data_IF_544724049900
#
_entry.id   IF_544724049900
#
_cell.length_a   1.000
_cell.length_b   1.000
_cell.length_c   1.000
_cell.angle_alpha   90.00
_cell.angle_beta   90.00
_cell.angle_gamma   90.00
#
_symmetry.space_group_name_H-M   'P 1'
#
loop_
_entity.id
_entity.type
_entity.pdbx_description
1 polymer ?
#
# COMPACT_ATOMS: atom_id res chain seq x y z
N UNK A 1 3.57 -7.56 -45.51
CA UNK A 1 4.34 -7.72 -44.84
C UNK A 1 3.57 -7.70 -43.51
N UNK A 2 3.76 -8.27 -42.35
CA UNK A 2 3.39 -8.34 -41.34
C UNK A 2 3.59 -7.41 -40.50
N UNK A 3 2.73 -7.40 -39.35
CA UNK A 3 3.00 -6.71 -37.88
C UNK A 3 4.00 -7.00 -37.48
N UNK A 4 4.44 -6.26 -36.54
CA UNK A 4 4.86 -6.24 -35.16
C UNK A 4 4.88 -4.86 -34.33
N UNK A 5 3.40 -4.37 -34.01
CA UNK A 5 3.58 -3.36 -33.08
C UNK A 5 3.96 -4.25 -31.61
N UNK A 6 5.18 -3.69 -31.17
CA UNK A 6 5.26 -4.09 -29.40
C UNK A 6 4.16 -3.02 -28.33
N UNK A 7 3.50 -3.89 -28.40
CA UNK A 7 2.29 -3.07 -27.13
C UNK A 7 3.44 -2.66 -25.55
N UNK A 8 4.05 -1.93 -25.39
CA UNK A 8 4.65 -1.68 -24.12
C UNK A 8 3.54 -1.46 -22.76
N UNK A 9 3.49 -2.63 -21.94
CA UNK A 9 2.92 -2.01 -20.44
C UNK A 9 3.00 -0.62 -20.19
N UNK A 10 2.41 0.35 -20.11
CA UNK A 10 2.32 1.32 -18.93
C UNK A 10 2.59 1.12 -17.75
N UNK A 11 4.06 0.79 -17.63
CA UNK A 11 4.32 0.76 -16.06
C UNK A 11 4.34 2.20 -15.85
N UNK A 12 3.40 2.61 -14.72
CA UNK A 12 2.39 4.12 -14.02
C UNK A 12 4.20 4.34 -13.29
N UNK A 13 4.19 5.31 -13.95
CA UNK A 13 5.45 6.45 -12.86
C UNK A 13 4.44 7.36 -12.26
N UNK A 14 4.75 7.67 -10.82
CA UNK A 14 4.11 8.12 -9.92
C UNK A 14 5.16 9.59 -9.41
N UNK A 15 4.84 10.75 -10.05
CA UNK A 15 5.48 11.57 -9.80
C UNK A 15 5.33 12.74 -8.57
N UNK A 16 3.95 12.26 -8.18
CA UNK A 16 3.58 13.76 -6.87
C UNK A 16 2.75 12.52 -5.58
N UNK A 17 3.83 12.93 -4.27
CA UNK A 17 3.24 12.71 -3.40
C UNK A 17 2.05 13.81 -2.90
N UNK A 18 1.17 13.48 -2.01
CA UNK A 18 0.19 14.69 -1.77
C UNK A 18 0.63 14.90 -0.16
N UNK A 19 0.86 16.09 0.00
CA UNK A 19 0.83 16.62 0.93
C UNK A 19 0.09 16.20 2.86
N UNK A 20 -1.68 15.95 2.09
CA UNK A 20 -2.43 15.75 2.40
C UNK A 20 -3.24 14.41 2.14
N UNK A 21 -3.23 13.08 3.49
CA UNK A 21 -3.76 12.30 3.20
C UNK A 21 -5.26 11.99 2.88
N UNK A 22 -5.56 12.34 1.30
CA UNK A 22 -7.20 12.28 1.19
C UNK A 22 -7.43 10.85 0.75
N UNK A 23 -8.49 10.43 1.05
CA UNK A 23 -8.72 8.72 0.78
C UNK A 23 -10.28 9.07 0.51
N UNK A 24 -11.10 8.18 -0.42
CA UNK A 24 -12.56 8.26 -0.36
C UNK A 24 -13.25 7.76 0.53
N UNK A 25 -14.16 7.84 0.69
CA UNK A 25 -15.66 7.75 1.80
C UNK A 25 -15.91 6.43 2.28
N UNK A 26 -15.83 5.76 0.98
CA UNK A 26 -16.37 4.00 0.91
C UNK A 26 -14.86 3.29 1.71
N UNK A 27 -13.93 3.79 1.98
CA UNK A 27 -12.66 2.91 2.15
C UNK A 27 -12.45 3.37 4.06
N UNK A 28 -11.68 1.84 3.91
CA UNK A 28 -11.84 2.08 5.50
C UNK A 28 -9.90 1.47 5.86
N UNK A 29 -9.34 2.19 6.62
CA UNK A 29 -8.27 1.73 7.20
C UNK A 29 -7.95 0.40 7.61
N UNK A 30 -7.51 -0.54 7.08
CA UNK A 30 -7.49 -2.13 7.74
C UNK A 30 -6.19 -2.27 8.47
N UNK A 31 -4.98 -1.71 8.28
CA UNK A 31 -3.78 -2.12 8.54
C UNK A 31 -3.97 -2.66 10.21
N UNK A 32 -4.66 -1.73 10.57
CA UNK A 32 -4.78 -2.04 12.53
C UNK A 32 -4.89 -3.70 12.83
N UNK A 33 -5.96 -4.62 11.86
CA UNK A 33 -6.10 -5.78 12.19
C UNK A 33 -5.01 -6.76 11.29
N UNK A 34 -4.20 -6.01 11.05
CA UNK A 34 -2.87 -7.29 10.04
C UNK A 34 -1.47 -7.15 11.30
N UNK A 35 -1.06 -8.52 11.45
CA UNK A 35 0.35 -8.49 11.65
C UNK A 35 1.34 -7.86 10.88
N UNK A 36 2.28 -7.07 11.14
CA UNK A 36 3.55 -6.10 10.41
C UNK A 36 5.04 -7.00 10.46
N UNK A 37 5.12 -7.40 10.12
CA UNK A 37 7.02 -7.51 10.08
C UNK A 37 7.40 -7.10 8.75
N UNK A 38 9.06 -7.08 8.99
CA UNK A 38 9.93 -6.41 8.03
C UNK A 38 11.39 -7.08 7.88
N UNK A 39 11.75 -7.03 6.88
CA UNK A 39 13.31 -8.14 6.39
C UNK A 39 14.37 -7.71 7.46
N UNK A 40 14.51 -6.73 7.75
CA UNK A 40 15.36 -5.61 8.49
C UNK A 40 15.25 -4.74 9.16
N UNK A 41 15.98 -4.32 10.26
CA UNK A 41 15.51 -2.87 10.42
C UNK A 41 17.10 -2.31 11.55
N UNK A 42 17.37 -1.37 11.48
CA UNK A 42 18.33 -0.59 12.19
C UNK A 42 17.53 -0.18 13.71
N UNK A 43 18.45 -0.63 14.66
CA UNK A 43 18.49 -0.29 16.33
C UNK A 43 17.53 0.52 16.48
N UNK A 44 16.44 1.07 16.85
CA UNK A 44 15.77 2.40 17.40
C UNK A 44 14.81 2.74 15.86
N UNK A 45 14.46 2.26 14.99
CA UNK A 45 13.94 2.37 13.41
C UNK A 45 12.96 1.20 13.15
N UNK A 46 12.50 0.63 14.04
CA UNK A 46 11.62 -0.51 13.43
C UNK A 46 10.51 -0.41 13.11
N UNK A 47 9.45 -2.06 12.91
CA UNK A 47 8.53 -1.73 12.20
C UNK A 47 7.02 -1.21 12.55
N UNK A 48 7.52 -0.26 14.00
CA UNK A 48 6.43 0.07 14.76
C UNK A 48 6.02 2.34 14.23
N UNK A 49 7.35 2.53 13.38
CA UNK A 49 7.24 3.35 13.10
C UNK A 49 6.22 3.71 11.48
N UNK A 50 6.36 2.55 10.86
CA UNK A 50 5.45 2.51 10.15
C UNK A 50 4.24 3.11 9.80
N UNK A 51 3.52 2.78 11.48
CA UNK A 51 2.52 2.71 11.78
C UNK A 51 1.85 3.75 13.21
N UNK A 52 3.22 4.67 13.45
CA UNK A 52 2.17 5.44 14.27
C UNK A 52 2.16 6.80 14.28
N UNK A 53 1.09 6.96 13.06
CA UNK A 53 0.89 8.19 12.52
C UNK A 53 1.42 9.29 12.96
N UNK A 54 3.46 9.27 12.77
CA UNK A 54 4.19 10.36 12.90
C UNK A 54 5.00 10.28 11.53
N UNK A 55 5.28 11.58 10.80
CA UNK A 55 5.78 11.91 9.35
C UNK A 55 7.42 11.89 9.98
N UNK A 56 8.21 12.36 11.09
CA UNK A 56 9.27 12.44 11.71
C UNK A 56 9.61 11.24 12.09
N UNK A 57 8.91 10.32 12.06
CA UNK A 57 9.60 9.14 12.59
C UNK A 57 9.63 7.73 10.60
N UNK A 58 10.50 6.65 11.14
CA UNK A 58 10.32 6.10 9.84
C UNK A 58 11.38 4.31 10.34
N UNK A 59 10.28 3.70 9.35
CA UNK A 59 11.44 2.30 9.33
C UNK A 59 12.85 2.71 8.32
N UNK A 60 13.95 2.21 9.37
CA UNK A 60 15.36 2.22 8.78
C UNK A 60 15.53 0.87 8.29
N UNK A 61 15.53 0.31 6.98
CA UNK A 61 16.29 -0.82 6.60
C UNK A 61 17.86 -0.97 7.03
N UNK A 62 18.47 -2.42 6.83
CA UNK A 62 19.45 -2.77 7.59
C UNK A 62 19.75 -3.65 6.75
N UNK A 63 19.94 -4.34 5.55
CA UNK A 63 19.92 -5.43 5.30
C UNK A 63 20.40 -5.38 3.18
N UNK A 64 19.83 -6.70 3.14
CA UNK A 64 20.12 -6.54 1.63
C UNK A 64 19.06 -6.45 0.82
N UNK A 65 18.78 -5.77 -0.17
CA UNK A 65 17.81 -5.73 -1.17
C UNK A 65 17.53 -6.95 -1.45
N UNK A 66 15.96 -6.93 -2.17
CA UNK A 66 14.82 -5.99 -1.85
C UNK A 66 14.44 -6.15 -0.40
N UNK A 67 14.16 -4.90 -0.09
CA UNK A 67 13.70 -4.53 1.50
C UNK A 67 12.12 -5.14 1.91
N UNK A 68 11.56 -5.37 2.29
CA UNK A 68 10.12 -6.00 2.41
C UNK A 68 9.99 -5.44 3.83
N UNK A 69 8.52 -5.32 3.74
CA UNK A 69 6.96 -5.07 4.56
C UNK A 69 6.52 -6.05 4.06
N UNK A 70 5.80 -6.82 5.21
CA UNK A 70 5.14 -7.90 5.76
C UNK A 70 3.78 -7.61 6.05
N UNK A 71 2.31 -7.81 5.71
CA UNK A 71 1.46 -7.44 6.10
C UNK A 71 0.76 -8.95 6.44
N UNK A 72 0.43 -9.46 7.40
CA UNK A 72 -0.55 -10.69 7.70
C UNK A 72 -1.75 -10.55 8.12
N UNK A 73 -2.74 -10.97 7.79
CA UNK A 73 -4.35 -11.03 8.05
C UNK A 73 -4.88 -12.14 8.74
N UNK A 74 -5.16 -12.48 10.33
CA UNK A 74 -6.14 -12.88 10.33
C UNK A 74 -7.53 -13.91 9.70
N UNK A 75 -7.93 -13.04 8.75
CA UNK A 75 -8.87 -13.84 7.76
C UNK A 75 -8.29 -12.65 6.32
N UNK A 76 -8.82 -13.37 5.15
CA UNK A 76 -9.13 -13.04 3.99
C UNK A 76 -9.75 -11.80 3.88
N UNK A 77 -9.08 -10.53 3.41
CA UNK A 77 -9.37 -8.77 3.39
C UNK A 77 -9.56 -8.67 2.08
N UNK A 78 -10.08 -8.05 1.76
CA UNK A 78 -10.19 -7.09 0.34
C UNK A 78 -9.62 -5.67 0.42
N UNK A 79 -8.85 -5.58 -0.26
CA UNK A 79 -7.67 -4.28 -0.48
C UNK A 79 -7.89 -3.56 -1.80
N UNK A 80 -7.94 -2.52 -1.59
CA UNK A 80 -8.20 -1.35 -2.96
C UNK A 80 -6.72 -0.39 -3.10
N UNK A 81 -6.45 -0.20 -2.09
CA UNK A 81 -5.66 1.07 -1.72
C UNK A 81 -4.43 0.47 -0.91
N UNK A 82 -2.86 1.13 -1.56
CA UNK A 82 -1.66 0.97 -0.42
C UNK A 82 -1.32 2.27 -0.53
N UNK A 83 -1.33 3.08 0.88
CA UNK A 83 -0.83 4.39 0.58
C UNK A 83 0.42 4.54 1.70
N UNK A 84 1.71 5.14 0.65
CA UNK A 84 2.91 5.20 1.78
C UNK A 84 3.22 6.52 1.54
N UNK A 85 3.87 7.10 2.95
CA UNK A 85 4.56 8.35 2.97
C UNK A 85 6.32 8.18 2.96
N UNK A 86 6.29 9.01 1.84
CA UNK A 86 8.33 8.97 1.41
C UNK A 86 8.33 10.40 0.84
N UNK A 87 9.40 10.76 1.16
CA UNK A 87 9.75 11.99 1.05
C UNK A 87 11.47 12.24 0.61
N UNK A 88 11.86 12.54 -1.17
CA UNK A 88 13.03 12.51 -1.29
C UNK A 88 14.13 13.35 -0.87
N UNK A 89 13.13 15.12 -0.86
CA UNK A 89 13.86 16.00 -0.27
C UNK A 89 14.33 15.92 1.27
N UNK A 90 13.48 14.91 1.89
CA UNK A 90 14.40 14.56 3.42
C UNK A 90 15.03 12.73 3.26
N UNK A 91 14.94 12.03 2.90
CA UNK A 91 15.13 10.83 2.99
C UNK A 91 16.44 10.78 1.38
N UNK A 92 16.65 11.32 0.52
CA UNK A 92 17.71 11.54 -0.48
C UNK A 92 17.28 10.11 -1.13
N UNK A 93 18.78 9.33 -1.20
CA UNK A 93 19.48 8.43 -1.21
C UNK A 93 18.48 7.20 -0.72
N UNK A 94 17.82 7.40 0.80
CA UNK A 94 17.16 6.27 1.08
C UNK A 94 15.96 6.22 0.61
N UNK A 95 15.06 6.92 0.28
CA UNK A 95 14.00 7.33 -0.63
C UNK A 95 14.01 5.68 -1.80
N UNK A 96 12.42 5.11 -1.64
CA UNK A 96 12.27 4.27 -2.81
C UNK A 96 11.99 4.70 -4.46
N UNK A 97 12.54 4.09 -4.87
CA UNK A 97 12.54 4.77 -6.60
C UNK A 97 11.88 3.37 -7.28
N UNK A 98 11.79 2.01 -6.88
CA UNK A 98 11.16 0.93 -7.38
C UNK A 98 10.48 0.18 -6.24
N UNK A 99 8.97 0.01 -6.22
CA UNK A 99 8.04 -0.68 -5.35
C UNK A 99 7.82 -1.94 -6.10
N UNK A 100 7.37 -3.19 -5.60
CA UNK A 100 6.80 -4.29 -5.62
C UNK A 100 5.26 -4.35 -4.48
N UNK A 101 5.00 -4.69 -5.52
CA UNK A 101 3.28 -5.10 -4.56
C UNK A 101 2.81 -6.29 -4.87
N UNK A 102 3.56 -7.75 -4.05
CA UNK A 102 2.89 -8.84 -3.94
C UNK A 102 1.05 -9.14 -3.01
N UNK A 103 0.42 -10.41 -3.39
CA UNK A 103 -0.36 -10.83 -2.94
C UNK A 103 -0.52 -12.37 -2.66
N UNK A 104 -0.86 -12.45 -1.63
CA UNK A 104 -0.99 -14.36 -1.64
C UNK A 104 -1.71 -15.00 0.02
N UNK A 105 -1.47 -15.99 -0.14
CA UNK A 105 -2.21 -16.45 0.91
C UNK A 105 -1.61 -16.64 2.37
N UNK A 106 -0.25 -16.47 2.00
CA UNK A 106 1.25 -16.78 2.68
C UNK A 106 2.72 -16.42 2.11
N UNK A 107 3.77 -16.75 2.95
CA UNK A 107 5.16 -16.46 2.08
C UNK A 107 5.41 -17.29 1.09
N UNK A 108 5.02 -18.07 0.25
CA UNK A 108 5.75 -19.58 -0.32
C UNK A 108 4.35 -18.97 -1.72
N UNK A 109 3.21 -18.62 -1.67
CA UNK A 109 2.55 -18.00 -2.64
C UNK A 109 1.90 -16.72 -3.14
N UNK A 110 3.07 -15.93 -2.67
CA UNK A 110 2.50 -14.37 -3.41
C UNK A 110 2.65 -14.24 -4.53
N UNK A 111 2.23 -13.96 -5.29
CA UNK A 111 2.56 -12.89 -6.72
C UNK A 111 2.29 -11.86 -6.58
N UNK A 112 3.47 -11.33 -7.82
CA UNK A 112 3.54 -9.90 -7.87
C UNK A 112 2.37 -9.31 -8.61
N UNK A 113 1.48 -7.95 -7.83
CA UNK A 113 0.39 -7.53 -8.22
C UNK A 113 0.54 -6.47 -9.05
N UNK A 114 1.70 -5.55 -8.57
CA UNK A 114 1.87 -4.41 -9.40
C UNK A 114 3.23 -4.30 -8.71
N UNK A 115 3.78 -3.45 -9.82
CA UNK A 115 5.22 -2.57 -9.80
C UNK A 115 4.82 -0.99 -10.13
N UNK A 116 5.71 -0.25 -9.46
CA UNK A 116 5.55 1.03 -9.72
C UNK A 116 7.24 1.96 -9.08
N UNK A 117 7.28 2.66 -10.17
CA UNK A 117 8.45 3.49 -10.11
C UNK A 117 7.87 4.65 -9.84
N UNK A 118 9.08 5.19 -8.75
CA UNK A 118 8.63 6.52 -7.96
C UNK A 118 9.37 7.54 -8.15
N UNK A 119 9.25 8.66 -8.90
CA UNK A 119 10.64 9.90 -9.27
C UNK A 119 10.35 10.90 -8.17
N UNK A 120 11.35 10.91 -7.33
CA UNK A 120 11.62 12.10 -6.45
C UNK A 120 9.97 11.84 -5.72
N UNK A 121 9.45 11.36 -4.87
CA UNK A 121 8.16 11.43 -4.33
C UNK A 121 8.24 12.25 -3.33
N UNK A 122 7.35 13.23 -2.61
CA UNK A 122 7.16 13.93 -2.26
C UNK A 122 5.61 13.69 -1.29
N UNK A 123 5.72 12.90 -0.22
CA UNK A 123 4.33 13.00 0.62
C UNK A 123 3.81 11.44 0.59
N UNK A 124 2.52 11.36 0.56
CA UNK A 124 1.79 10.67 0.21
C UNK A 124 1.59 10.39 -1.18
N UNK A 125 2.04 8.51 -1.27
CA UNK A 125 2.04 8.16 -2.68
C UNK A 125 0.85 6.92 -2.31
N UNK A 126 0.19 7.05 -3.68
CA UNK A 126 -1.23 6.25 -3.25
C UNK A 126 -0.83 4.98 -4.12
N UNK A 127 -0.93 4.03 -4.27
CA UNK A 127 -0.78 3.21 -4.98
C UNK A 127 -1.86 1.93 -5.05
N UNK A 128 -2.81 2.24 -6.25
CA UNK A 128 -3.87 1.25 -6.22
C UNK A 128 -3.36 -0.50 -6.72
N UNK A 129 -4.44 -1.13 -5.93
CA UNK A 129 -4.07 -2.72 -6.24
C UNK A 129 -5.43 -2.63 -7.26
N UNK A 130 -6.39 -2.05 -7.96
CA UNK A 130 -7.29 -2.57 -8.79
C UNK A 130 -6.56 -3.20 -10.25
N UNK A 131 -7.28 -3.96 -10.60
CA UNK A 131 -6.87 -4.38 -12.09
C UNK A 131 -7.48 -3.37 -13.27
N UNK A 132 -7.32 -3.52 -14.61
CA UNK A 132 -8.05 -2.65 -15.57
C UNK A 132 -9.55 -3.13 -15.61
N UNK A 133 -9.48 -4.47 -15.24
CA UNK A 133 -11.02 -4.62 -15.10
C UNK A 133 -12.24 -4.53 -14.09
N UNK A 134 -13.43 -3.74 -14.19
CA UNK A 134 -14.16 -3.46 -12.94
C UNK A 134 -14.02 -4.69 -11.69
N UNK A 135 -14.18 -6.05 -12.35
CA UNK A 135 -14.00 -7.07 -11.36
C UNK A 135 -12.76 -7.26 -11.04
N UNK A 136 -11.87 -6.71 -11.05
CA UNK A 136 -10.83 -6.69 -10.05
C UNK A 136 -10.17 -5.46 -9.26
N UNK A 137 -11.37 -5.06 -9.09
CA UNK A 137 -11.49 -3.60 -8.37
C UNK A 137 -10.42 -3.82 -6.56
N UNK A 138 -10.50 -5.08 -6.54
CA UNK A 138 -10.19 -5.82 -4.85
C UNK A 138 -9.74 -6.74 -5.00
N UNK A 139 -7.93 -6.69 -4.90
CA UNK A 139 -7.03 -7.67 -4.20
C UNK A 139 -8.10 -8.57 -3.13
N UNK A 140 -8.34 -10.13 -2.63
CA UNK A 140 -8.55 -10.72 -2.18
C UNK A 140 -7.26 -11.49 -1.68
N UNK A 141 -6.80 -11.12 -0.37
CA UNK A 141 -6.19 -11.72 0.04
C UNK A 141 -5.72 -11.86 2.06
N UNK A 142 -4.79 -12.98 2.42
CA UNK A 142 -4.61 -13.23 3.49
C UNK A 142 -3.39 -12.73 3.69
N UNK A 143 -2.42 -12.46 2.91
CA UNK A 143 -1.19 -11.51 3.06
C UNK A 143 -0.73 -10.51 1.83
N UNK A 144 -0.30 -9.21 2.35
CA UNK A 144 0.33 -8.84 1.06
C UNK A 144 1.89 -8.52 1.31
N UNK A 145 2.94 -7.99 0.34
CA UNK A 145 4.06 -8.04 0.61
C UNK A 145 4.45 -6.94 -0.16
N UNK A 146 5.41 -5.65 0.52
CA UNK A 146 5.82 -4.30 -0.59
C UNK A 146 7.04 -4.84 -0.21
N UNK A 147 7.51 -4.83 -1.78
CA UNK A 147 9.02 -4.51 -1.50
C UNK A 147 9.69 -3.78 -2.07
N UNK A 148 10.38 -2.94 -1.29
CA UNK A 148 11.59 -1.81 -2.14
C UNK A 148 12.75 -2.31 -2.70
N UNK A 149 12.26 -2.42 -3.72
CA UNK A 149 13.45 -3.25 -4.80
C UNK A 149 14.66 -2.61 -5.01
N UNK A 150 14.49 -0.68 -5.21
CA UNK A 150 15.46 -0.10 -5.38
C UNK A 150 15.14 1.34 -5.02
N UNK A 151 16.14 2.12 -4.31
CA UNK A 151 16.24 3.44 -4.25
C UNK A 151 16.60 4.34 -5.46
N UNK A 152 16.32 5.62 -4.77
CA UNK A 152 17.17 6.74 -5.12
C UNK A 152 18.68 6.94 -5.38
N UNK A 153 19.51 7.32 -6.23
CA UNK A 153 21.17 7.52 -5.90
C UNK A 153 21.54 6.23 -5.26
N UNK A 154 20.82 5.26 -5.68
CA UNK A 154 21.87 4.12 -5.58
C UNK A 154 21.64 3.67 -4.02
N UNK A 155 20.88 4.21 -3.17
CA UNK A 155 21.13 3.70 -1.97
C UNK A 155 20.69 2.71 -1.41
N UNK A 156 21.37 2.42 -0.53
CA UNK A 156 21.24 0.32 -0.18
C UNK A 156 20.20 0.72 0.99
N UNK A 157 20.33 1.57 2.27
CA UNK A 157 18.36 1.04 2.43
C UNK A 157 17.94 2.05 2.18
N UNK A 158 16.56 1.76 2.94
CA UNK A 158 15.33 2.38 2.80
C UNK A 158 14.58 3.37 4.31
N UNK A 159 14.44 4.15 3.83
CA UNK A 159 13.20 5.09 4.64
C UNK A 159 11.88 4.77 4.47
N UNK A 160 10.82 4.27 5.19
CA UNK A 160 9.29 4.56 4.97
C UNK A 160 9.12 5.44 6.32
N UNK A 161 8.10 6.35 6.16
CA UNK A 161 7.59 7.28 7.20
C UNK A 161 6.39 6.77 8.17
N UNK A 162 5.30 6.08 6.77
CA UNK A 162 4.36 5.39 7.25
C UNK A 162 3.73 4.63 6.09
N UNK A 163 2.82 3.31 6.19
CA UNK A 163 2.23 2.81 5.44
C UNK A 163 0.64 2.82 6.34
N UNK A 164 -0.58 2.79 5.19
CA UNK A 164 -1.63 2.26 5.50
C UNK A 164 -2.43 1.38 4.34
N UNK A 165 -3.68 1.02 4.42
CA UNK A 165 -3.87 -0.36 3.73
C UNK A 165 -5.31 0.21 4.02
N UNK A 166 -5.89 0.33 2.25
CA UNK A 166 -7.45 0.64 2.58
C UNK A 166 -7.79 -0.39 1.88
N UNK A 167 -9.22 -0.70 2.18
CA UNK A 167 -10.36 -1.90 1.85
C UNK A 167 -11.71 -1.17 1.84
N UNK A 168 -12.66 -1.57 1.16
CA UNK A 168 -14.30 -1.23 1.03
C UNK A 168 -14.20 -1.33 2.80
N UNK A 169 -15.29 -0.53 3.14
CA UNK A 169 -15.97 0.06 4.52
C UNK A 169 -17.49 -1.21 4.34
N UNK A 170 -17.33 -1.94 5.41
CA UNK A 170 -18.30 -2.86 5.48
C UNK A 170 -19.73 -2.16 5.59
N UNK A 171 -20.41 -3.16 5.05
CA UNK A 171 -21.60 -3.23 5.22
C UNK A 171 -22.31 -2.25 6.71
N UNK A 172 -22.91 -1.21 7.66
CA UNK A 172 -23.32 -1.77 8.85
C UNK A 172 -24.06 -2.36 8.95
N UNK A 173 -25.06 -2.53 7.99
CA UNK A 173 -26.31 -3.28 8.21
C UNK A 173 -26.18 -4.76 7.35
N UNK A 174 -25.88 -6.06 8.35
CA UNK A 174 -25.83 -7.56 7.80
C UNK A 174 -26.60 -7.89 7.08
N UNK A 175 -26.05 -8.88 5.52
CA UNK A 175 -27.21 -9.26 5.01
C UNK A 175 -28.15 -8.40 3.74
N UNK A 176 -27.27 -6.85 4.17
CA UNK A 176 -28.52 -6.18 3.29
C UNK A 176 -27.49 -5.52 1.51
N UNK A 177 -28.33 -5.91 0.62
CA UNK A 177 -27.92 -6.08 -0.49
C UNK A 177 -27.12 -4.73 -1.20
N UNK A 178 -27.64 -3.43 -0.46
CA UNK A 178 -27.26 -1.97 -0.90
C UNK A 178 -26.58 -1.74 0.31
N UNK A 179 -26.07 -0.21 0.00
CA UNK A 179 -25.79 0.67 0.76
C UNK A 179 -26.46 1.79 1.25
N UNK A 180 -26.99 2.15 2.21
CA UNK A 180 -27.15 3.80 2.50
C UNK A 180 -26.53 5.18 2.30
N UNK A 181 -26.57 5.80 1.01
CA UNK A 181 -25.34 6.61 1.13
C UNK A 181 -25.68 8.26 1.92
N UNK A 182 -26.97 8.54 1.89
CA UNK A 182 -27.34 9.56 2.74
C UNK A 182 -27.29 9.44 4.28
N UNK A 183 -26.26 10.27 5.24
CA UNK A 183 -26.29 10.58 6.44
C UNK A 183 -27.54 10.26 6.99
N UNK A 184 -28.69 11.17 6.54
CA UNK A 184 -29.93 10.32 7.07
C UNK A 184 -30.39 8.62 7.35
N UNK A 185 -30.37 8.34 6.02
CA UNK A 185 -30.92 6.50 6.18
C UNK A 185 -29.73 6.42 7.32
N UNK A 186 -28.20 6.29 7.38
CA UNK A 186 -27.30 6.01 7.79
C UNK A 186 -27.55 5.53 9.00
N UNK A 187 -28.13 7.11 9.99
CA UNK A 187 -28.10 7.54 11.33
C UNK A 187 -29.44 6.23 11.77
N UNK A 188 -30.50 6.03 11.09
CA UNK A 188 -31.35 5.14 11.43
C UNK A 188 -31.19 3.52 10.94
N UNK A 189 -30.32 3.47 10.27
CA UNK A 189 -29.88 2.01 10.03
C UNK A 189 -29.80 0.71 10.90
N UNK A 190 -29.58 1.09 12.18
CA UNK A 190 -29.33 -0.03 13.21
C UNK A 190 -29.85 0.91 14.59
N UNK A 191 -30.26 -0.06 15.23
CA UNK A 191 -30.45 0.21 16.90
C UNK A 191 -29.35 -0.46 17.38
N UNK A 192 -28.68 0.39 18.13
CA UNK A 192 -27.37 -0.11 18.42
C UNK A 192 -27.63 0.07 20.23
#
# INVERSE_FOLDING_TARGET
MATESSEGEEEGKLTVGNQVLMVEDDLREMGKNAAWSVSSWKSGNGVSFLRDDNLDTYWQSDGAQPHSVNIQFQKKVKLQLVVLYVDFKLDESYTPSKISIRAGDGFHNLKDIKTVELDKPRGWVHISLSGNDPRETFVNTFMLQISVLSNHLNGRDTHVRQIKLYGPRPNPIPHQPFQFTSRKFITYASIR
#
